data_IF_869784684071
#
_entry.id   IF_869784684071
#
_cell.length_a   1.000
_cell.length_b   1.000
_cell.length_c   1.000
_cell.angle_alpha   90.00
_cell.angle_beta   90.00
_cell.angle_gamma   90.00
#
_symmetry.space_group_name_H-M   'P 1'
#
loop_
_entity.id
_entity.type
_entity.pdbx_description
1 polymer ?
#
# COMPACT_ATOMS: atom_id res chain seq x y z
N UNK A 1 13.81 22.49 -2.94
CA UNK A 1 12.02 22.74 -3.86
C UNK A 1 11.38 21.49 -3.21
N UNK A 2 9.76 21.67 -3.00
CA UNK A 2 9.65 20.05 -2.07
C UNK A 2 8.82 19.74 -2.99
N UNK A 3 8.65 18.28 -3.28
CA UNK A 3 8.09 17.45 -4.42
C UNK A 3 6.95 16.12 -2.99
N UNK A 4 6.42 15.91 -3.96
CA UNK A 4 5.65 14.49 -3.60
C UNK A 4 5.59 13.10 -4.21
N UNK A 5 5.86 12.19 -3.55
CA UNK A 5 5.51 11.09 -3.87
C UNK A 5 4.45 9.46 -3.47
N UNK A 6 3.97 8.88 -3.97
CA UNK A 6 3.29 8.05 -4.33
C UNK A 6 4.10 6.55 -4.65
N UNK A 7 4.00 5.63 -3.78
CA UNK A 7 4.41 3.95 -4.03
C UNK A 7 3.74 3.34 -3.29
N UNK A 8 3.65 2.03 -4.06
CA UNK A 8 3.56 0.73 -3.41
C UNK A 8 4.74 -0.11 -2.50
N UNK A 9 4.61 -0.60 -1.15
CA UNK A 9 5.58 -1.13 -0.19
C UNK A 9 5.42 -2.86 -0.51
N UNK A 10 5.96 -3.53 -0.20
CA UNK A 10 5.35 -5.15 -0.62
C UNK A 10 6.02 -5.52 1.10
N UNK A 11 5.96 -6.39 2.15
CA UNK A 11 5.83 -6.72 3.13
C UNK A 11 7.81 -6.99 3.09
N UNK A 12 8.54 -6.96 2.77
CA UNK A 12 10.01 -6.72 2.85
C UNK A 12 10.24 -4.79 2.68
N UNK A 13 9.51 -4.28 2.20
CA UNK A 13 9.21 -2.35 2.23
C UNK A 13 10.09 -2.15 0.76
N UNK A 14 9.95 -3.03 -0.35
CA UNK A 14 10.79 -2.52 -1.25
C UNK A 14 9.80 -1.87 -1.87
N UNK A 15 10.11 -0.88 -2.61
CA UNK A 15 8.78 0.53 -3.26
C UNK A 15 8.65 0.04 -4.91
N UNK A 16 7.78 -0.03 -4.85
CA UNK A 16 7.30 -0.31 -6.76
C UNK A 16 6.27 0.69 -7.16
N UNK A 17 6.13 0.98 -8.31
CA UNK A 17 5.04 1.98 -9.21
C UNK A 17 5.33 3.46 -8.33
N UNK A 18 6.40 3.37 -8.21
CA UNK A 18 6.78 5.23 -7.65
C UNK A 18 6.69 5.99 -8.64
N UNK A 19 5.87 7.01 -8.19
CA UNK A 19 5.48 8.42 -8.96
C UNK A 19 5.23 9.63 -8.10
N UNK A 20 5.74 10.43 -9.09
CA UNK A 20 6.68 12.00 -8.43
C UNK A 20 5.80 13.33 -9.07
N UNK A 21 5.34 14.04 -8.13
CA UNK A 21 4.39 15.12 -7.93
C UNK A 21 5.14 16.35 -7.82
N UNK A 22 4.69 17.02 -8.21
CA UNK A 22 4.84 19.28 -7.56
C UNK A 22 4.28 19.37 -7.56
N UNK A 23 2.67 18.78 -7.32
CA UNK A 23 1.35 19.35 -6.81
C UNK A 23 0.89 18.26 -6.19
N UNK A 24 0.54 18.56 -4.85
CA UNK A 24 -0.38 18.22 -3.95
C UNK A 24 -1.46 17.78 -3.92
N UNK A 25 -2.33 18.26 -5.13
CA UNK A 25 -3.82 17.88 -5.13
C UNK A 25 -3.81 16.37 -6.22
N UNK A 26 -2.67 16.59 -7.30
CA UNK A 26 -2.23 15.29 -8.11
C UNK A 26 -1.78 13.93 -7.53
N UNK A 27 -1.03 14.05 -6.40
CA UNK A 27 -0.31 13.09 -5.69
C UNK A 27 -1.60 12.71 -4.78
N UNK A 28 -2.45 13.63 -4.14
CA UNK A 28 -3.90 12.92 -3.80
C UNK A 28 -4.33 11.86 -4.25
N UNK A 29 -4.72 12.42 -5.22
CA UNK A 29 -5.43 11.83 -5.97
C UNK A 29 -5.13 10.63 -6.61
N UNK A 30 -3.64 10.45 -7.34
CA UNK A 30 -3.17 9.44 -7.39
C UNK A 30 -3.46 8.35 -6.25
N UNK A 31 -2.92 8.47 -4.93
CA UNK A 31 -3.06 7.57 -3.90
C UNK A 31 -4.49 7.11 -3.91
N UNK A 32 -5.53 8.17 -4.00
CA UNK A 32 -6.78 7.31 -3.61
C UNK A 32 -7.05 7.17 -5.08
N UNK A 33 -6.62 6.62 -6.18
CA UNK A 33 -7.24 6.52 -7.39
C UNK A 33 -6.66 4.72 -7.14
N UNK A 34 -5.26 4.97 -6.91
CA UNK A 34 -4.12 3.36 -6.78
C UNK A 34 -4.78 2.83 -5.43
N UNK A 35 -5.38 3.48 -4.59
CA UNK A 35 -6.28 2.62 -3.31
C UNK A 35 -7.44 2.02 -3.92
N UNK A 36 -8.08 2.45 -4.69
CA UNK A 36 -9.21 2.38 -5.96
C UNK A 36 -9.05 1.24 -6.57
N UNK A 37 -8.15 1.54 -7.63
CA UNK A 37 -7.77 -0.01 -8.53
C UNK A 37 -7.03 -0.96 -7.87
N UNK A 38 -6.46 -1.02 -6.62
CA UNK A 38 -5.86 -1.97 -5.70
C UNK A 38 -7.00 -2.71 -5.69
N UNK A 39 -8.03 -2.40 -4.60
CA UNK A 39 -9.09 -2.49 -3.98
C UNK A 39 -9.99 -3.48 -5.13
N UNK A 40 -10.09 -3.15 -5.93
CA UNK A 40 -11.09 -3.74 -7.13
C UNK A 40 -10.27 -4.29 -7.99
N UNK A 41 -8.83 -4.61 -8.07
CA UNK A 41 -8.26 -5.39 -9.04
C UNK A 41 -7.40 -6.47 -8.55
N UNK A 42 -7.04 -6.47 -7.02
CA UNK A 42 -6.89 -7.50 -6.22
C UNK A 42 -8.42 -8.64 -5.96
N UNK A 43 -8.75 -9.37 -6.34
CA UNK A 43 -9.88 -10.32 -6.15
C UNK A 43 -9.35 -10.81 -5.06
N UNK A 44 -7.99 -11.19 -4.85
CA UNK A 44 -7.56 -11.80 -3.11
C UNK A 44 -7.49 -10.87 -2.24
N UNK A 45 -7.99 -10.08 -1.73
CA UNK A 45 -7.97 -9.56 -0.77
C UNK A 45 -8.46 -10.56 0.47
N UNK A 46 -7.80 -10.18 2.02
CA UNK A 46 -8.21 -11.11 2.97
C UNK A 46 -9.46 -10.64 3.02
N UNK A 47 -9.94 -11.15 3.83
CA UNK A 47 -11.32 -10.71 5.05
C UNK A 47 -11.23 -10.13 6.22
N UNK A 48 -11.88 -9.94 6.48
CA UNK A 48 -11.96 -9.38 8.15
C UNK A 48 -11.39 -10.59 9.28
N UNK A 49 -12.45 -11.69 8.82
CA UNK A 49 -12.60 -12.81 9.39
C UNK A 49 -11.25 -13.50 9.44
N UNK A 50 -10.53 -13.30 8.22
CA UNK A 50 -9.48 -14.61 7.86
C UNK A 50 -8.41 -14.69 9.31
N UNK A 51 -8.09 -14.43 9.71
CA UNK A 51 -6.69 -14.67 10.79
C UNK A 51 -7.07 -13.44 12.01
N UNK A 52 -7.74 -13.61 12.72
CA UNK A 52 -8.10 -13.04 13.97
C UNK A 52 -8.36 -11.38 14.20
N UNK A 53 -8.85 -10.96 12.87
CA UNK A 53 -9.92 -9.48 13.75
C UNK A 53 -9.02 -8.30 13.16
N UNK A 54 -9.35 -8.47 12.48
CA UNK A 54 -8.72 -6.48 11.30
C UNK A 54 -9.44 -6.49 10.31
N UNK A 55 -9.53 -5.37 9.70
CA UNK A 55 -10.00 -4.93 8.29
C UNK A 55 -8.95 -5.39 7.42
N UNK A 56 -9.35 -5.33 6.31
CA UNK A 56 -8.54 -6.38 5.36
C UNK A 56 -7.35 -4.97 4.49
N UNK A 57 -8.85 -3.81 4.68
CA UNK A 57 -7.34 -2.31 4.41
C UNK A 57 -7.83 -1.38 5.51
N UNK A 58 -6.94 -0.36 5.63
CA UNK A 58 -6.97 0.55 7.15
C UNK A 58 -5.96 1.49 6.45
N UNK A 59 -6.95 2.93 6.54
CA UNK A 59 -6.12 3.89 5.97
C UNK A 59 -5.51 4.97 7.54
N UNK A 60 -4.07 5.34 7.30
CA UNK A 60 -3.39 5.96 8.42
C UNK A 60 -3.29 7.25 7.99
N UNK A 61 -3.99 8.46 8.79
CA UNK A 61 -3.54 10.45 8.20
C UNK A 61 -2.43 10.51 8.95
N UNK A 62 -1.60 9.76 9.88
CA UNK A 62 -0.56 10.29 10.88
C UNK A 62 0.39 9.60 10.68
N UNK A 63 1.56 10.72 10.41
CA UNK A 63 3.11 10.53 9.78
C UNK A 63 3.34 9.49 10.80
N UNK A 64 4.06 7.97 10.60
CA UNK A 64 4.86 7.43 11.33
C UNK A 64 6.58 7.74 11.15
N UNK A 65 6.58 8.37 10.07
CA UNK A 65 7.72 8.96 9.61
C UNK A 65 7.77 10.62 9.16
N UNK A 66 8.63 11.39 9.52
CA UNK A 66 8.91 12.82 9.27
C UNK A 66 8.06 13.19 8.04
N UNK A 67 8.30 12.50 7.07
CA UNK A 67 7.89 12.51 5.53
C UNK A 67 6.47 12.07 4.94
N UNK A 68 6.23 11.25 5.87
CA UNK A 68 4.62 10.74 5.44
C UNK A 68 3.39 10.97 5.68
N UNK A 69 2.79 11.45 4.66
CA UNK A 69 1.52 12.40 4.86
C UNK A 69 0.69 11.33 5.00
N UNK A 70 0.41 10.50 4.17
CA UNK A 70 -0.63 9.56 4.28
C UNK A 70 -0.42 7.70 3.86
N UNK A 71 -0.78 6.95 4.82
CA UNK A 71 -0.52 5.46 4.55
C UNK A 71 -1.82 4.74 4.55
N UNK A 72 -2.08 3.85 3.29
CA UNK A 72 -2.99 2.73 3.46
C UNK A 72 -2.19 1.27 3.46
N UNK A 73 -2.72 0.67 4.41
CA UNK A 73 -2.43 -0.99 4.53
C UNK A 73 -3.48 -1.82 4.39
N UNK A 74 -3.26 -2.66 3.34
CA UNK A 74 -4.25 -3.58 2.85
C UNK A 74 -3.08 -4.98 2.74
N UNK A 75 -4.17 -6.15 3.74
CA UNK A 75 -4.06 -7.44 3.22
C UNK A 75 -4.17 -8.29 2.39
N UNK A 76 -3.97 -9.13 1.52
CA UNK A 76 -3.79 -10.00 0.22
C UNK A 76 -3.69 -11.18 1.11
N UNK A 77 -4.58 -12.34 -0.05
CA UNK A 77 -3.98 -13.68 0.00
C UNK A 77 -3.03 -14.05 -0.81
N UNK A 78 -1.60 -14.85 -0.52
CA UNK A 78 -0.86 -15.13 -1.38
C UNK A 78 -0.57 -16.62 -1.55
N UNK A 79 -0.92 -17.24 -2.59
CA UNK A 79 -0.48 -18.54 -2.22
C UNK A 79 0.69 -18.75 -2.89
N UNK A 80 1.48 -19.54 -2.21
CA UNK A 80 3.06 -20.26 -2.50
C UNK A 80 2.84 -21.45 -2.65
N UNK A 81 3.32 -21.90 -3.91
CA UNK A 81 2.99 -23.60 -4.46
C UNK A 81 4.67 -24.14 -4.22
N UNK A 82 5.10 -25.18 -3.56
CA UNK A 82 6.23 -25.88 -3.52
C UNK A 82 6.03 -27.40 -3.96
N UNK A 83 7.02 -28.00 -3.84
CA UNK A 83 7.24 -30.11 -4.18
C UNK A 83 5.96 -30.65 -3.46
N UNK A 84 5.36 -30.11 -2.24
CA UNK A 84 4.77 -30.79 -1.04
C UNK A 84 3.41 -30.05 -1.10
N UNK A 85 3.18 -29.27 -2.41
CA UNK A 85 1.79 -28.45 -2.07
C UNK A 85 1.71 -27.18 -2.11
N UNK A 86 0.70 -26.49 -2.01
CA UNK A 86 0.50 -25.08 -2.12
C UNK A 86 0.15 -25.01 -0.93
N UNK A 87 0.38 -23.66 -0.46
CA UNK A 87 0.20 -22.79 1.21
C UNK A 87 -0.20 -21.61 1.10
N UNK A 88 -1.62 -21.49 1.78
CA UNK A 88 -2.02 -19.90 1.21
C UNK A 88 -1.53 -19.28 2.41
N UNK A 89 -1.59 -17.71 2.63
CA UNK A 89 -0.46 -17.38 3.88
C UNK A 89 -1.34 -15.73 3.28
N UNK A 90 -1.46 -14.92 4.25
CA UNK A 90 -2.04 -13.47 4.60
C UNK A 90 -0.56 -12.84 4.42
N UNK A 91 -0.46 -11.53 3.38
CA UNK A 91 0.73 -10.64 3.26
C UNK A 91 -0.11 -9.10 3.42
N UNK A 92 0.99 -8.59 3.67
CA UNK A 92 0.68 -7.17 3.59
C UNK A 92 1.38 -6.38 2.73
N UNK A 93 0.49 -5.40 2.02
CA UNK A 93 0.90 -4.44 0.71
C UNK A 93 0.78 -2.55 1.34
N UNK A 94 1.63 -2.13 1.49
CA UNK A 94 1.10 -0.49 1.62
C UNK A 94 0.94 0.75 0.98
N UNK A 95 -0.58 1.43 0.37
CA UNK A 95 0.35 2.63 -0.49
C UNK A 95 0.76 4.01 0.22
N UNK A 96 2.11 3.96 0.09
CA UNK A 96 2.73 5.64 0.97
C UNK A 96 2.34 6.60 -0.16
N UNK A 97 2.17 7.72 0.02
CA UNK A 97 2.16 9.30 0.35
C UNK A 97 3.46 9.87 0.83
N UNK A 98 4.33 10.36 0.31
CA UNK A 98 5.71 10.85 0.82
C UNK A 98 5.68 12.44 0.98
N UNK A 99 6.21 13.32 1.63
CA UNK A 99 7.09 14.59 1.34
C UNK A 99 8.30 13.93 0.84
N UNK A 100 9.10 14.70 0.00
CA UNK A 100 10.11 14.70 -0.67
C UNK A 100 10.96 15.78 -0.97
N UNK A 101 12.31 15.98 -0.42
CA UNK A 101 12.84 17.26 -0.57
C UNK A 101 13.71 17.18 -1.79
N UNK A 102 13.69 18.28 -2.78
CA UNK A 102 14.72 17.99 -3.96
C UNK A 102 15.91 19.24 -3.78
N UNK A 103 17.05 18.99 -4.06
CA UNK A 103 18.38 19.63 -3.91
C UNK A 103 18.15 20.75 -5.46
#
# INVERSE_FOLDING_TARGET
MEAYKVATLDVMGYSYGDMYFLDYKKVESEFYERLGSVIQDREELAEPEDIDGNSPWKIEKVPHKENLIKRAYYLIWEETCGYEGCESSIIGEEIVFEKIHIN
#
